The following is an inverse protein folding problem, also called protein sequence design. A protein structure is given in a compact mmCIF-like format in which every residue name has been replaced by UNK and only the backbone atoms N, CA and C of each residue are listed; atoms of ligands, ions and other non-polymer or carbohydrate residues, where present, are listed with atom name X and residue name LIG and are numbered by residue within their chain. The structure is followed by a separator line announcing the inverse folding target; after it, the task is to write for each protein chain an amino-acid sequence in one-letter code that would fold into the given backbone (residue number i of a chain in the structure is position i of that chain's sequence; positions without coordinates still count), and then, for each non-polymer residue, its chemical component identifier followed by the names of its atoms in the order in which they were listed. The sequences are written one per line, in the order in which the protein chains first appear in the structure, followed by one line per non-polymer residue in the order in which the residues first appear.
data_IF_228288280319
#
_entry.id   IF_228288280319
#
_cell.length_a   1.000
_cell.length_b   1.000
_cell.length_c   1.000
_cell.angle_alpha   90.00
_cell.angle_beta   90.00
_cell.angle_gamma   90.00
#
_symmetry.space_group_name_H-M   'P 1'
#
loop_
_entity.id
_entity.type
_entity.pdbx_description
1 polymer ?
#
# COMPACT_ATOMS: atom_id res chain seq x y z
N UNK A 1 -12.58 0.61 1.83
CA UNK A 1 -12.00 1.38 0.82
C UNK A 1 -11.53 2.67 1.42
N UNK A 2 -11.89 3.50 2.47
CA UNK A 2 -11.40 5.01 2.59
C UNK A 2 -10.29 4.46 3.28
N UNK A 3 -10.23 2.90 4.72
CA UNK A 3 -9.44 2.29 5.71
C UNK A 3 -8.07 2.53 4.77
N UNK A 4 -7.91 1.68 3.47
CA UNK A 4 -6.81 1.21 2.53
C UNK A 4 -6.23 2.79 2.38
N UNK A 5 -7.08 3.68 1.34
CA UNK A 5 -6.74 4.86 1.22
C UNK A 5 -6.13 5.36 1.94
N UNK A 6 -6.82 5.41 2.86
CA UNK A 6 -6.37 7.05 4.34
C UNK A 6 -4.42 6.46 4.29
N UNK A 7 -4.88 5.04 4.80
CA UNK A 7 -3.83 4.24 5.56
C UNK A 7 -2.22 4.34 4.70
N UNK A 8 -2.69 3.93 3.40
CA UNK A 8 -1.40 4.18 2.47
C UNK A 8 -1.36 5.23 2.16
N UNK A 9 -1.75 6.57 1.91
CA UNK A 9 -1.56 7.99 1.85
C UNK A 9 -0.86 8.37 3.79
N UNK A 10 -1.09 7.90 4.64
CA UNK A 10 -0.85 8.28 6.01
C UNK A 10 0.84 7.57 6.01
N UNK A 11 0.87 6.37 5.32
CA UNK A 11 2.78 5.90 4.96
C UNK A 11 3.21 6.53 3.98
N UNK A 12 3.10 7.14 3.01
CA UNK A 12 3.43 7.78 1.92
C UNK A 12 3.62 9.38 2.83
N UNK A 13 3.15 10.13 3.55
CA UNK A 13 3.26 11.36 4.21
C UNK A 13 4.39 11.06 5.30
N UNK A 14 4.34 9.56 6.20
CA UNK A 14 5.13 9.73 7.54
C UNK A 14 6.56 9.37 6.50
N UNK A 15 6.26 8.16 5.58
CA UNK A 15 8.07 8.06 5.36
C UNK A 15 8.25 9.30 4.49
N UNK A 16 7.79 10.50 3.75
CA UNK A 16 8.72 11.64 2.93
C UNK A 16 8.93 12.70 4.32
N UNK A 17 7.91 12.55 5.55
CA UNK A 17 8.23 13.42 6.24
C UNK A 17 9.37 13.16 7.41
N UNK A 18 10.04 11.62 7.43
CA UNK A 18 11.28 11.57 7.71
C UNK A 18 12.21 12.67 7.92
N UNK A 19 12.56 13.11 6.72
CA UNK A 19 14.02 14.56 6.30
C UNK A 19 13.41 15.62 7.98
N UNK A 20 12.51 15.58 8.17
CA UNK A 20 12.24 17.00 8.95
C UNK A 20 12.65 16.68 10.30
N UNK A 21 12.36 15.08 10.79
CA UNK A 21 13.22 14.59 12.11
C UNK A 21 14.54 14.30 12.31
N UNK A 22 15.01 13.72 11.23
CA UNK A 22 16.47 13.04 10.94
C UNK A 22 17.34 13.62 11.89
N UNK A 23 17.47 14.80 12.33
CA UNK A 23 18.68 15.50 13.48
C UNK A 23 18.44 15.50 14.44
N UNK A 24 16.60 14.91 15.11
CA UNK A 24 16.69 14.45 16.25
C UNK A 24 16.40 13.96 17.09
N UNK A 25 17.07 12.63 17.74
CA UNK A 25 16.95 11.55 18.47
C UNK A 25 15.92 11.15 19.02
N UNK A 26 15.29 11.90 20.15
CA UNK A 26 14.01 11.86 20.61
C UNK A 26 12.63 11.98 19.90
N UNK A 27 12.98 13.13 18.62
CA UNK A 27 11.54 12.75 17.59
C UNK A 27 11.84 11.88 16.35
N UNK A 28 12.71 11.46 16.41
CA UNK A 28 13.03 10.20 15.58
C UNK A 28 12.31 8.99 16.58
N UNK A 29 12.56 8.29 18.00
CA UNK A 29 12.15 7.72 18.28
C UNK A 29 10.92 7.30 18.07
N UNK A 30 9.84 8.50 18.18
CA UNK A 30 8.76 8.99 18.33
C UNK A 30 8.12 8.79 16.99
N UNK A 31 8.80 9.00 16.44
CA UNK A 31 8.74 9.37 14.76
C UNK A 31 8.37 7.61 14.06
N UNK A 32 9.52 6.80 14.64
CA UNK A 32 9.33 4.78 14.27
C UNK A 32 7.96 4.64 14.80
N UNK A 33 7.77 5.05 15.69
CA UNK A 33 6.43 4.60 16.55
C UNK A 33 5.44 4.63 15.56
N UNK A 34 5.72 5.88 14.91
CA UNK A 34 4.72 6.26 14.17
C UNK A 34 4.11 5.87 12.97
N UNK A 35 5.60 5.47 12.17
CA UNK A 35 5.71 4.75 10.82
C UNK A 35 5.39 3.60 11.44
N UNK A 36 5.36 2.83 12.40
CA UNK A 36 4.87 1.39 12.81
C UNK A 36 3.41 1.09 12.61
N UNK A 37 2.71 2.14 13.67
CA UNK A 37 1.41 2.04 13.46
C UNK A 37 0.66 2.67 11.94
N UNK A 38 1.32 4.00 10.94
CA UNK A 38 0.82 3.77 9.88
C UNK A 38 1.18 2.39 8.91
N UNK A 39 2.16 1.98 8.75
CA UNK A 39 2.54 0.71 8.11
C UNK A 39 2.00 -0.69 8.62
N UNK A 40 1.41 -0.59 9.93
CA UNK A 40 0.82 -2.14 10.20
C UNK A 40 -0.85 -1.73 10.36
N UNK A 41 -1.30 -0.44 9.80
CA UNK A 41 -2.44 0.42 9.44
C UNK A 41 -3.11 -0.35 8.06
N UNK A 42 -1.94 -0.57 7.19
CA UNK A 42 -2.57 -0.58 6.02
C UNK A 42 -2.65 -2.60 5.68
N UNK A 43 -2.04 -3.08 6.69
CA UNK A 43 -2.07 -4.68 6.51
C UNK A 43 -3.40 -5.05 6.41
N UNK A 44 -4.67 -5.05 7.56
CA UNK A 44 -5.91 -5.51 7.48
C UNK A 44 -6.35 -4.68 6.24
N UNK A 45 -6.84 -3.57 6.06
CA UNK A 45 -7.62 -2.96 5.14
C UNK A 45 -7.38 -4.01 3.40
N UNK A 46 -5.91 -3.63 3.28
CA UNK A 46 -5.18 -4.13 1.92
C UNK A 46 -5.98 -5.90 2.06
N UNK A 47 -5.71 -6.69 2.92
CA UNK A 47 -6.28 -8.04 2.95
C UNK A 47 -7.57 -8.19 2.99
N UNK A 48 -8.31 -7.35 3.27
CA UNK A 48 -10.11 -7.61 3.64
C UNK A 48 -10.23 -7.22 1.90
N UNK A 49 -10.06 -6.19 1.39
CA UNK A 49 -10.28 -5.58 0.29
C UNK A 49 -10.06 -7.10 -1.13
N UNK A 50 -8.66 -8.09 -1.30
CA UNK A 50 -8.49 -8.61 -1.79
C UNK A 50 -10.06 -9.45 -1.71
N UNK A 51 -10.15 -10.04 -0.48
CA UNK A 51 -11.22 -10.87 -0.01
C UNK A 51 -12.52 -10.62 -0.28
N UNK A 52 -12.81 -9.13 0.04
CA UNK A 52 -14.02 -9.06 -0.58
C UNK A 52 -14.14 -9.12 -2.14
N UNK A 53 -13.56 -9.11 -3.21
CA UNK A 53 -13.48 -8.82 -4.57
C UNK A 53 -13.73 -10.41 -5.08
N UNK A 54 -13.70 -11.85 -4.13
CA UNK A 54 -13.65 -12.97 -4.15
C UNK A 54 -15.19 -13.66 -4.09
N UNK A 55 -15.91 -13.77 -4.28
CA UNK A 55 -17.15 -14.64 -3.79
C UNK A 55 -17.07 -16.44 -4.68
N UNK A 56 -17.65 -17.27 -3.41
CA UNK A 56 -17.68 -18.41 -3.88
C UNK A 56 -16.22 -18.81 -4.11
N UNK A 57 -16.69 -19.73 -4.87
CA UNK A 57 -15.22 -21.31 -4.64
C UNK A 57 -13.65 -20.00 -5.11
N UNK A 58 -13.82 -18.80 -5.55
CA UNK A 58 -12.65 -18.09 -6.01
C UNK A 58 -11.93 -17.49 -4.78
N UNK A 59 -12.67 -17.74 -3.22
CA UNK A 59 -12.53 -16.92 -2.33
C UNK A 59 -10.77 -17.84 -1.29
N UNK A 60 -10.82 -19.02 -1.50
CA UNK A 60 -9.69 -20.13 -0.87
C UNK A 60 -8.42 -19.24 -2.04
N UNK A 61 -8.76 -19.48 -3.33
CA UNK A 61 -7.36 -19.02 -4.07
C UNK A 61 -7.16 -17.76 -3.88
N UNK A 62 -8.33 -16.37 -3.90
CA UNK A 62 -7.92 -15.26 -3.28
C UNK A 62 -7.12 -15.09 -2.11
N UNK A 63 -7.47 -15.89 -0.86
CA UNK A 63 -6.27 -15.63 0.20
C UNK A 63 -5.18 -16.46 0.43
N UNK A 64 -5.09 -17.10 -0.78
CA UNK A 64 -3.67 -17.40 -0.64
C UNK A 64 -2.60 -16.85 -1.68
N UNK A 65 -3.12 -16.34 -2.96
CA UNK A 65 -2.75 -15.19 -3.37
C UNK A 65 -2.12 -13.86 -2.94
N UNK A 66 -3.11 -13.26 -2.14
CA UNK A 66 -3.25 -12.71 -0.91
C UNK A 66 -1.90 -12.38 0.12
N UNK A 67 -1.88 -13.67 0.79
CA UNK A 67 -0.65 -13.88 1.26
C UNK A 67 0.66 -14.17 0.65
N UNK A 68 0.49 -14.68 -0.65
CA UNK A 68 1.97 -15.19 -1.65
C UNK A 68 2.20 -13.68 -1.89
N UNK A 69 1.17 -12.44 -2.18
CA UNK A 69 1.42 -11.12 -2.78
C UNK A 69 2.29 -10.58 -1.42
N UNK A 70 1.64 -10.84 -0.20
CA UNK A 70 2.42 -9.96 0.84
C UNK A 70 4.09 -10.03 1.40
N UNK A 71 4.02 -11.93 0.85
CA UNK A 71 5.56 -12.45 1.21
C UNK A 71 6.47 -11.30 -0.27
N UNK A 72 5.87 -11.91 -1.19
CA UNK A 72 6.48 -11.19 -2.23
C UNK A 72 7.01 -9.97 -2.45
N UNK A 73 5.97 -9.02 -1.76
CA UNK A 73 6.46 -7.18 -1.59
C UNK A 73 7.25 -7.39 0.36
N UNK A 74 7.69 -7.92 1.16
CA UNK A 74 8.39 -8.18 1.96
C UNK A 74 9.71 -8.33 1.37
N UNK A 75 10.05 -9.74 0.24
CA UNK A 75 11.02 -10.04 0.03
C UNK A 75 11.11 -8.93 -1.05
N UNK A 76 10.77 -8.31 -1.78
CA UNK A 76 11.01 -7.25 -2.40
C UNK A 76 11.60 -5.71 -2.04
N UNK A 77 10.74 -5.52 -0.66
CA UNK A 77 10.78 -4.29 -0.03
C UNK A 77 12.67 -4.77 0.17
N UNK A 78 12.67 -5.72 0.90
CA UNK A 78 14.29 -6.28 1.65
C UNK A 78 15.53 -6.12 0.35
N UNK A 79 14.81 -7.01 -0.44
CA UNK A 79 16.32 -6.59 -1.80
C UNK A 79 16.31 -5.45 -1.99
N UNK A 80 15.31 -4.21 -2.25
CA UNK A 80 15.44 -3.12 -2.73
C UNK A 80 15.74 -2.49 -1.92
N UNK A 81 15.69 -2.73 -0.70
CA UNK A 81 16.52 -1.75 0.63
C UNK A 81 17.92 -2.16 0.65
N UNK A 82 18.37 -3.51 0.52
CA UNK A 82 19.43 -3.70 0.07
C UNK A 82 20.25 -3.14 -0.80
N UNK A 83 19.85 -3.05 -2.10
CA UNK A 83 20.46 -2.32 -3.16
C UNK A 83 20.25 -0.43 -2.94
N UNK A 84 19.65 -0.05 -2.32
CA UNK A 84 19.59 1.30 -1.75
C UNK A 84 20.61 1.60 -0.78
N UNK A 85 21.01 0.49 -0.31
CA UNK A 85 21.85 0.79 0.86
C UNK A 85 23.51 0.80 -0.11
N UNK A 86 23.40 -0.40 -0.60
CA UNK A 86 24.90 -0.55 -1.61
C UNK A 86 25.28 0.06 -2.54
N UNK A 87 24.16 1.34 -3.13
CA UNK A 87 24.35 2.47 -4.01
C UNK A 87 25.35 3.60 -3.65
N UNK A 88 25.90 3.29 -1.94
CA UNK A 88 26.18 5.22 -1.52
C UNK A 88 25.43 5.69 -1.35
N UNK A 89 23.95 5.24 -1.81
CA UNK A 89 22.57 6.55 -1.18
C UNK A 89 22.38 6.96 0.19
N UNK A 90 22.78 5.79 1.17
CA UNK A 90 22.89 5.74 2.40
C UNK A 90 21.60 5.58 2.71
N UNK A 91 21.69 5.33 4.33
CA UNK A 91 20.01 5.07 5.21
C UNK A 91 19.29 6.09 4.85
N UNK A 92 19.77 7.30 4.33
CA UNK A 92 18.54 8.56 4.45
C UNK A 92 17.55 8.11 3.25
N UNK A 93 18.65 7.36 2.05
CA UNK A 93 17.80 7.37 1.07
C UNK A 93 16.60 6.03 1.41
N UNK A 94 16.85 5.11 1.85
CA UNK A 94 15.96 4.14 1.93
C UNK A 94 14.31 4.47 2.37
N UNK A 95 14.39 5.68 3.15
CA UNK A 95 12.61 5.85 3.64
C UNK A 95 11.88 6.86 1.95
N UNK A 96 12.69 7.26 1.26
CA UNK A 96 12.59 7.92 0.32
C UNK A 96 11.60 7.18 -1.22
N UNK A 97 12.75 5.99 -0.99
CA UNK A 97 12.49 4.79 -1.76
C UNK A 97 11.14 3.94 -1.36
N UNK A 98 11.00 3.58 -0.12
CA UNK A 98 9.54 3.25 0.51
C UNK A 98 8.52 4.09 0.25
N UNK A 99 8.60 5.86 0.61
CA UNK A 99 7.59 6.85 0.35
C UNK A 99 6.91 6.46 -0.95
N UNK A 100 7.95 6.64 -2.26
CA UNK A 100 7.82 5.99 -3.44
C UNK A 100 7.03 4.84 -4.12
N UNK A 101 7.63 3.72 -3.19
CA UNK A 101 6.57 2.44 -3.45
C UNK A 101 5.01 2.60 -2.94
N UNK A 102 5.09 3.44 -1.87
CA UNK A 102 3.94 3.31 -0.94
C UNK A 102 3.01 4.40 -1.95
N UNK A 103 3.11 5.36 -2.84
CA UNK A 103 2.98 6.43 -3.82
C UNK A 103 2.45 5.50 -4.73
N UNK A 104 3.20 4.87 -5.10
CA UNK A 104 2.57 3.61 -6.29
C UNK A 104 1.29 2.84 -6.49
N UNK A 105 1.67 2.04 -4.71
CA UNK A 105 0.62 1.06 -4.69
C UNK A 105 -1.01 2.34 -4.10
N UNK A 106 -0.60 3.41 -3.46
CA UNK A 106 -2.09 4.33 -3.61
C UNK A 106 -2.54 4.55 -5.20
N UNK A 107 -1.31 5.23 -5.69
CA UNK A 107 -1.86 5.38 -7.10
C UNK A 107 -2.60 4.07 -8.00
N UNK A 108 -2.21 2.80 -7.84
CA UNK A 108 -3.02 1.59 -8.40
C UNK A 108 -4.51 1.09 -7.38
N UNK A 109 -4.35 1.99 -6.32
CA UNK A 109 -5.51 1.63 -5.08
C UNK A 109 -6.70 2.61 -5.52
N UNK A 110 -6.11 4.31 -5.99
CA UNK A 110 -7.22 4.59 -6.48
C UNK A 110 -7.58 4.72 -7.94
N UNK A 111 -6.61 3.99 -8.71
CA UNK A 111 -6.97 3.45 -10.25
C UNK A 111 -8.00 2.15 -10.16
N UNK A 112 -7.72 1.07 -9.14
CA UNK A 112 -8.86 0.26 -9.25
C UNK A 112 -10.22 0.81 -8.77
N UNK A 113 -10.38 1.52 -7.51
CA UNK A 113 -11.56 2.49 -7.01
C UNK A 113 -11.92 3.05 -8.27
N UNK A 114 -11.47 3.92 -8.80
CA UNK A 114 -11.80 4.86 -10.21
C UNK A 114 -12.71 3.97 -11.20
N UNK A 115 -12.23 2.33 -11.78
CA UNK A 115 -12.57 1.69 -12.67
C UNK A 115 -13.69 1.66 -12.00
N UNK A 116 -14.09 1.00 -10.66
CA UNK A 116 -15.27 0.24 -10.05
C UNK A 116 -16.19 1.10 -10.45
N UNK A 117 -16.04 2.77 -10.02
CA UNK A 117 -17.23 3.39 -10.33
C UNK A 117 -17.38 3.78 -11.40
N UNK A 118 -16.68 3.72 -12.63
CA UNK A 118 -17.09 3.34 -14.22
C UNK A 118 -17.76 2.73 -14.39
N UNK A 119 -17.73 1.21 -13.76
CA UNK A 119 -18.38 -0.22 -14.44
C UNK A 119 -19.61 0.01 -13.60
N UNK A 120 -19.96 0.67 -12.16
CA UNK A 120 -21.53 0.81 -11.62
C UNK A 120 -21.89 1.87 -12.65
N UNK A 121 -20.98 2.92 -13.25
CA UNK A 121 -22.32 4.02 -13.77
C UNK A 121 -22.62 3.57 -15.48
N UNK A 122 -21.86 2.88 -15.84
CA UNK A 122 -22.39 1.86 -17.10
C UNK A 122 -23.96 1.77 -17.26
N UNK A 123 -24.64 2.38 -18.05
CA UNK A 123 -26.22 1.65 -17.84
C UNK A 123 -26.55 0.41 -18.66
N UNK A 124 -26.81 -0.23 -18.09
CA UNK A 124 -27.42 -1.69 -18.40
C UNK A 124 -27.82 -1.79 -20.01
N UNK A 125 -26.88 -2.10 -20.69
CA UNK A 125 -27.31 -2.08 -22.49
C UNK A 125 -28.14 -3.06 -22.93
N UNK A 126 -28.20 -4.03 -21.92
CA UNK A 126 -29.78 -5.31 -22.40
C UNK A 126 -30.53 -5.21 -21.42
N UNK A 127 -31.11 -4.25 -21.10
CA UNK A 127 -32.66 -4.42 -20.21
C UNK A 127 -33.49 -4.29 -21.12
N UNK A 128 -33.44 -3.39 -22.29
CA UNK A 128 -34.04 -3.34 -23.68
C UNK A 128 -34.60 -3.42 -24.59
N UNK A 129 -34.13 -4.82 -24.65
CA UNK A 129 -34.60 -6.21 -25.46
C UNK A 129 -35.34 -7.09 -24.88
N UNK A 130 -37.15 -6.97 -24.96
CA UNK A 130 -37.59 -6.92 -24.54
C UNK A 130 -39.02 -7.50 -26.02
#
# INVERSE_FOLDING_TARGET
TAALLGSLAALVVVLAAMGLVLHNKTAMVVFVGLLGVAAFATVAPLQLRVLEHARGAGQNLASSLNIAAFNLGNALGAWLGGVVIAMHAGLVATPWVAALLSALGLGIALWSVQLQRRRAAAPGVCAQAG
#
